data_IF_778115725411
#
_entry.id   IF_778115725411
#
_cell.length_a   1.000
_cell.length_b   1.000
_cell.length_c   1.000
_cell.angle_alpha   90.00
_cell.angle_beta   90.00
_cell.angle_gamma   90.00
#
_symmetry.space_group_name_H-M   'P 1'
#
loop_
_entity.id
_entity.type
_entity.pdbx_description
1 polymer ?
#
# COMPACT_ATOMS: atom_id res chain seq x y z
N UNK A 1 -8.28 13.19 -14.06
CA UNK A 1 -9.00 12.29 -13.34
C UNK A 1 -9.94 11.74 -14.07
N UNK A 2 -10.17 10.36 -14.39
CA UNK A 2 -11.20 9.65 -14.42
C UNK A 2 -12.50 9.60 -14.73
N UNK A 3 -13.31 9.64 -15.54
CA UNK A 3 -14.81 9.74 -14.84
C UNK A 3 -15.16 8.82 -13.54
N UNK A 4 -15.93 8.99 -12.88
CA UNK A 4 -16.55 8.24 -11.63
C UNK A 4 -17.82 7.58 -12.16
N UNK A 5 -18.76 7.71 -12.98
CA UNK A 5 -19.35 6.65 -13.28
C UNK A 5 -18.99 5.31 -13.50
N UNK A 6 -17.75 5.29 -14.81
CA UNK A 6 -17.44 4.35 -15.85
C UNK A 6 -16.55 3.88 -14.46
N UNK A 7 -15.56 4.40 -13.90
CA UNK A 7 -14.29 4.34 -12.85
C UNK A 7 -14.85 4.73 -11.96
N UNK A 8 -15.79 3.81 -10.75
CA UNK A 8 -15.81 3.90 -9.83
C UNK A 8 -14.66 4.16 -8.45
N UNK A 9 -14.81 5.15 -7.51
CA UNK A 9 -13.30 5.07 -6.40
C UNK A 9 -13.49 3.37 -5.91
N UNK A 10 -11.91 3.65 -5.61
CA UNK A 10 -11.50 2.28 -5.06
C UNK A 10 -10.64 2.74 -4.06
N UNK A 11 -10.52 1.54 -2.66
CA UNK A 11 -10.28 2.24 -1.59
C UNK A 11 -8.79 0.99 -1.48
N UNK A 12 -7.33 1.21 -1.28
CA UNK A 12 -6.40 0.81 -1.62
C UNK A 12 -5.08 0.85 -0.65
N UNK A 13 -4.90 -0.44 0.28
CA UNK A 13 -3.75 0.04 1.07
C UNK A 13 -2.40 -0.61 0.50
N UNK A 14 -1.50 0.57 0.81
CA UNK A 14 -0.40 0.71 0.20
C UNK A 14 1.20 0.78 0.94
N UNK A 15 2.17 -0.40 1.47
CA UNK A 15 3.06 -0.25 2.33
C UNK A 15 4.03 0.12 1.15
N UNK A 16 5.08 0.67 2.07
CA UNK A 16 6.66 0.66 1.42
C UNK A 16 7.33 0.16 2.49
N UNK A 17 8.18 -0.26 1.92
CA UNK A 17 9.08 -1.29 3.21
C UNK A 17 10.09 -0.24 4.44
N UNK A 18 10.33 0.75 3.66
CA UNK A 18 10.97 1.82 4.36
C UNK A 18 10.51 2.85 4.51
N UNK A 19 10.38 3.92 5.28
CA UNK A 19 9.87 5.32 5.36
C UNK A 19 11.17 6.48 5.57
N UNK A 20 12.21 5.51 5.73
CA UNK A 20 13.55 6.53 5.64
C UNK A 20 14.02 6.11 4.24
N UNK A 21 13.47 5.48 3.40
CA UNK A 21 14.07 5.35 2.24
C UNK A 21 13.74 6.62 1.37
N UNK A 22 15.13 7.27 0.60
CA UNK A 22 15.01 8.33 0.21
C UNK A 22 14.21 8.26 -1.21
N UNK A 23 14.91 7.08 -1.89
CA UNK A 23 13.75 7.03 -3.07
C UNK A 23 12.15 6.69 -2.84
N UNK A 24 11.78 6.08 -1.79
CA UNK A 24 10.06 5.75 -1.81
C UNK A 24 9.92 7.04 -1.03
N UNK A 25 10.60 7.61 -0.38
CA UNK A 25 9.81 8.85 0.36
C UNK A 25 9.66 10.25 -0.41
N UNK A 26 11.19 10.38 -1.60
CA UNK A 26 11.07 11.11 -2.08
C UNK A 26 10.64 11.43 -3.48
N UNK A 27 10.35 10.18 -3.80
CA UNK A 27 10.15 10.14 -5.52
C UNK A 27 8.81 9.25 -5.72
N UNK A 28 9.29 7.64 -4.76
CA UNK A 28 7.86 6.80 -5.35
C UNK A 28 6.65 7.38 -4.74
N UNK A 29 6.69 7.21 -3.73
CA UNK A 29 5.08 7.52 -3.27
C UNK A 29 5.24 9.05 -3.66
N UNK A 30 5.24 10.24 -3.10
CA UNK A 30 4.99 11.51 -3.92
C UNK A 30 4.22 11.16 -5.50
N UNK A 31 5.03 10.27 -6.64
CA UNK A 31 5.09 9.95 -8.12
C UNK A 31 3.22 9.52 -7.79
N UNK A 32 3.31 8.09 -6.88
CA UNK A 32 2.00 7.49 -6.97
C UNK A 32 0.75 8.64 -6.31
N UNK A 33 0.73 9.45 -5.39
CA UNK A 33 -0.09 10.54 -4.88
C UNK A 33 -0.48 11.20 -5.86
N UNK A 34 0.20 11.61 -6.42
CA UNK A 34 -0.35 12.65 -8.08
C UNK A 34 -1.10 11.79 -8.80
N UNK A 35 -0.80 10.60 -8.84
CA UNK A 35 -2.18 9.47 -9.40
C UNK A 35 -3.25 9.17 -9.39
N UNK A 36 -3.20 8.93 -8.12
CA UNK A 36 -4.11 8.80 -7.00
C UNK A 36 -5.72 9.15 -7.29
N UNK A 37 -5.55 10.48 -7.23
CA UNK A 37 -6.48 10.98 -8.03
C UNK A 37 -7.13 11.12 -9.56
N UNK A 38 -6.43 10.89 -9.80
CA UNK A 38 -6.29 10.42 -11.89
C UNK A 38 -6.61 9.42 -11.60
N UNK A 39 -6.73 8.24 -10.73
CA UNK A 39 -6.99 6.74 -11.00
C UNK A 39 -8.38 6.84 -10.40
N UNK A 40 -9.07 7.80 -9.59
CA UNK A 40 -10.09 7.48 -8.54
C UNK A 40 -9.78 6.61 -7.66
N UNK A 41 -8.39 6.82 -6.80
CA UNK A 41 -8.03 5.42 -5.72
C UNK A 41 -8.09 6.21 -4.69
N UNK A 42 -8.35 5.90 -3.56
CA UNK A 42 -8.24 6.12 -1.89
C UNK A 42 -6.81 5.46 -1.22
N UNK A 43 -5.90 5.84 -1.67
CA UNK A 43 -4.55 5.31 -1.01
C UNK A 43 -4.32 5.70 0.53
N UNK A 44 -4.24 4.82 1.11
CA UNK A 44 -4.02 4.51 2.44
C UNK A 44 -2.29 4.66 2.17
N UNK A 45 -1.29 5.23 2.68
CA UNK A 45 0.22 4.83 2.65
C UNK A 45 0.57 4.51 3.78
N UNK A 46 1.28 3.12 4.25
CA UNK A 46 1.86 2.49 5.43
C UNK A 46 3.42 2.60 5.05
N UNK A 47 4.21 3.07 5.90
CA UNK A 47 5.87 3.43 5.99
C UNK A 47 5.84 2.53 7.04
N UNK A 48 7.08 1.53 6.72
CA UNK A 48 7.08 0.53 7.88
C UNK A 48 8.76 0.77 7.99
N UNK A 49 9.78 -0.05 8.57
CA UNK A 49 11.11 0.49 9.25
C UNK A 49 12.15 0.08 8.45
N UNK A 50 12.04 -0.77 7.46
CA UNK A 50 13.05 -1.19 6.64
C UNK A 50 13.93 -2.51 7.36
N UNK A 51 13.16 -3.21 8.44
CA UNK A 51 14.03 -4.35 9.35
C UNK A 51 13.04 -5.50 9.21
N UNK A 52 11.85 -4.99 9.76
CA UNK A 52 10.72 -6.16 10.50
C UNK A 52 9.40 -5.96 9.74
N UNK A 53 9.43 -7.60 8.97
CA UNK A 53 7.71 -7.37 8.18
C UNK A 53 7.06 -6.79 9.15
N UNK A 54 6.70 -7.55 10.63
CA UNK A 54 5.65 -7.18 11.55
C UNK A 54 5.56 -5.99 11.59
N UNK A 55 6.38 -5.22 11.47
CA UNK A 55 6.08 -3.12 11.76
C UNK A 55 5.09 -3.11 10.82
N UNK A 56 4.84 -3.69 9.82
CA UNK A 56 4.22 -3.56 8.48
C UNK A 56 2.81 -4.57 8.52
N UNK A 57 2.94 -5.78 8.53
CA UNK A 57 1.89 -6.14 9.22
C UNK A 57 1.01 -6.11 10.08
N UNK A 58 1.39 -5.89 11.20
CA UNK A 58 0.56 -5.68 12.53
C UNK A 58 -0.59 -4.67 12.46
N UNK A 59 -0.19 -3.40 11.10
CA UNK A 59 -1.06 -2.36 10.85
C UNK A 59 -2.27 -2.54 9.79
N UNK A 60 -2.26 -3.87 8.87
CA UNK A 60 -3.12 -4.22 8.65
C UNK A 60 -3.87 -4.68 9.88
N UNK A 61 -5.43 -4.17 9.68
CA UNK A 61 -6.00 -4.61 10.94
C UNK A 61 -7.19 -5.14 10.74
N UNK A 62 -7.79 -4.51 9.62
CA UNK A 62 -9.17 -4.76 8.87
C UNK A 62 -8.75 -4.81 7.31
N UNK A 63 -8.42 -5.81 6.70
CA UNK A 63 -8.23 -6.08 5.36
C UNK A 63 -9.21 -6.01 4.56
N UNK A 64 -10.89 -6.19 5.03
CA UNK A 64 -11.85 -6.32 4.43
C UNK A 64 -12.46 -5.02 4.26
N UNK A 65 -11.91 -3.86 4.52
CA UNK A 65 -12.16 -2.71 4.31
C UNK A 65 -11.33 -1.77 2.97
N UNK A 66 -10.69 -2.44 2.78
CA UNK A 66 -9.89 -2.13 1.14
C UNK A 66 -10.01 -2.89 -0.04
N UNK A 67 -10.15 -2.24 -0.87
CA UNK A 67 -11.20 -2.95 -2.48
C UNK A 67 -9.40 -3.79 -3.03
N UNK A 68 -8.45 -3.34 -3.00
CA UNK A 68 -7.23 -3.78 -3.28
C UNK A 68 -5.62 -3.05 -2.20
N UNK A 69 -4.71 -4.42 -2.45
CA UNK A 69 -3.57 -4.41 -2.27
C UNK A 69 -2.24 -3.83 -3.19
N UNK A 70 -1.33 -3.54 -2.66
CA UNK A 70 0.03 -3.17 -3.22
C UNK A 70 1.22 -3.62 -1.94
N UNK A 71 1.89 -4.17 -2.35
CA UNK A 71 2.63 -4.52 -1.27
C UNK A 71 4.40 -4.35 -1.88
N UNK A 72 4.77 -3.65 -0.95
CA UNK A 72 6.32 -3.48 -0.96
C UNK A 72 7.22 -4.01 0.45
N UNK A 73 7.38 -5.61 -0.04
CA UNK A 73 7.67 -6.27 0.94
C UNK A 73 9.88 -5.78 1.92
N UNK A 74 9.35 -6.24 3.08
CA UNK A 74 11.21 -5.84 3.84
C UNK A 74 11.92 -7.24 3.43
N UNK A 75 11.59 -8.10 3.38
CA UNK A 75 12.06 -9.33 2.81
C UNK A 75 11.75 -9.74 1.77
N UNK A 76 12.19 -9.84 0.30
CA UNK A 76 11.59 -10.68 -0.69
C UNK A 76 11.28 -12.10 -1.08
N UNK A 77 11.33 -12.51 -0.02
CA UNK A 77 10.84 -14.09 0.63
C UNK A 77 9.58 -13.99 1.51
N UNK A 78 9.31 -13.09 1.90
CA UNK A 78 8.31 -13.48 2.90
C UNK A 78 6.87 -12.85 2.76
N UNK A 79 6.25 -13.22 1.38
CA UNK A 79 4.59 -12.96 0.76
C UNK A 79 3.88 -13.99 1.87
N UNK A 80 4.65 -14.92 1.98
CA UNK A 80 3.46 -15.71 3.03
C UNK A 80 2.63 -14.67 3.99
N UNK A 81 3.62 -14.04 4.94
CA UNK A 81 2.92 -12.98 6.06
C UNK A 81 2.01 -12.00 5.67
N UNK A 82 1.82 -11.87 4.26
CA UNK A 82 0.68 -10.97 4.11
C UNK A 82 -0.63 -11.75 3.48
N UNK A 83 -0.07 -12.82 2.62
CA UNK A 83 -1.11 -13.97 1.86
C UNK A 83 -1.91 -14.53 2.68
N UNK A 84 -1.56 -14.97 4.19
CA UNK A 84 -2.42 -15.19 5.14
C UNK A 84 -2.94 -14.18 5.95
N UNK A 85 -2.32 -13.40 6.14
CA UNK A 85 -3.75 -11.72 6.57
C UNK A 85 -4.78 -11.69 5.49
N UNK A 86 -4.43 -11.87 3.90
CA UNK A 86 -5.59 -11.61 2.87
C UNK A 86 -6.72 -12.88 2.69
N UNK A 87 -6.35 -13.84 3.59
CA UNK A 87 -7.32 -15.02 3.23
C UNK A 87 -7.98 -15.22 4.76
N UNK A 88 -8.07 -14.50 5.27
CA UNK A 88 -9.06 -14.33 6.07
C UNK A 88 -10.26 -14.49 5.98
#
# INVERSE_FOLDING_TARGET
QLDEAEHPRKSVWLNIYNAADNFLGSTYQPLLQNYDDLLNLDVEYIGGDGQTESNITNRLGNPSQYDAFAINMVKTDNAASYTSLLSQ
#
